data_IF_706199487301
#
_entry.id   IF_706199487301
#
_cell.length_a   1.000
_cell.length_b   1.000
_cell.length_c   1.000
_cell.angle_alpha   90.00
_cell.angle_beta   90.00
_cell.angle_gamma   90.00
#
_symmetry.space_group_name_H-M   'P 1'
#
loop_
_entity.id
_entity.type
_entity.pdbx_description
1 polymer ?
#
# COMPACT_ATOMS: atom_id res chain seq x y z
N UNK A 1 -12.52 -5.87 22.69
CA UNK A 1 -13.78 -5.60 22.02
C UNK A 1 -13.81 -6.47 20.62
N UNK A 2 -14.71 -7.07 20.09
CA UNK A 2 -14.47 -7.95 18.89
C UNK A 2 -14.60 -7.56 17.64
N UNK A 3 -14.07 -7.63 16.69
CA UNK A 3 -13.77 -7.37 15.50
C UNK A 3 -14.95 -8.43 14.84
N UNK A 4 -16.08 -8.15 14.34
CA UNK A 4 -16.94 -9.23 13.43
C UNK A 4 -16.49 -9.34 11.93
N UNK A 5 -16.37 -10.97 11.68
CA UNK A 5 -16.33 -11.19 10.51
C UNK A 5 -16.80 -9.72 9.46
N UNK A 6 -15.36 -9.62 8.79
CA UNK A 6 -16.23 -8.88 7.56
C UNK A 6 -15.13 -8.87 6.32
N UNK A 7 -15.94 -9.43 5.45
CA UNK A 7 -15.09 -9.76 3.93
C UNK A 7 -13.46 -9.77 3.30
N UNK A 8 -13.20 -10.73 3.48
CA UNK A 8 -11.93 -11.00 2.54
C UNK A 8 -12.75 -12.23 1.65
N UNK A 9 -13.02 -11.16 0.38
CA UNK A 9 -12.91 -12.68 -1.11
C UNK A 9 -11.80 -11.39 -1.81
N UNK A 10 -10.23 -12.41 -1.62
CA UNK A 10 -9.11 -11.88 -2.07
C UNK A 10 -9.59 -12.20 -3.57
N UNK A 11 -9.90 -11.33 -4.41
CA UNK A 11 -10.11 -11.79 -5.72
C UNK A 11 -8.57 -11.19 -6.64
N UNK A 12 -8.29 -11.85 -7.34
CA UNK A 12 -6.95 -11.73 -8.51
C UNK A 12 -5.62 -12.22 -7.62
N UNK A 13 -5.28 -13.73 -7.46
CA UNK A 13 -3.44 -13.93 -7.75
C UNK A 13 -3.20 -12.74 -8.99
N UNK A 14 -2.32 -12.61 -9.28
CA UNK A 14 -1.94 -11.66 -10.17
C UNK A 14 -0.70 -13.10 -10.15
N UNK A 15 -0.25 -13.45 -11.66
CA UNK A 15 1.25 -14.20 -11.78
C UNK A 15 1.60 -12.98 -12.36
N UNK A 16 2.79 -12.21 -11.68
CA UNK A 16 4.27 -11.50 -12.85
C UNK A 16 5.24 -11.72 -12.62
N UNK A 17 5.52 -12.23 -13.46
CA UNK A 17 7.24 -12.60 -14.00
C UNK A 17 7.03 -12.30 -15.60
N UNK A 18 8.27 -12.23 -16.72
CA UNK A 18 9.15 -11.59 -16.25
C UNK A 18 9.71 -10.00 -16.69
N UNK A 19 10.60 -9.24 -16.32
CA UNK A 19 11.99 -8.51 -16.97
C UNK A 19 11.95 -7.60 -17.81
N UNK A 20 12.66 -6.68 -18.12
CA UNK A 20 13.38 -5.96 -18.62
C UNK A 20 12.64 -4.98 -19.28
N UNK A 21 12.67 -3.73 -19.06
CA UNK A 21 13.04 -2.30 -19.40
C UNK A 21 13.92 -1.45 -18.71
N UNK A 22 15.21 -1.57 -19.29
CA UNK A 22 16.55 -0.50 -18.65
C UNK A 22 16.33 0.87 -18.73
N UNK A 23 15.90 1.15 -17.71
CA UNK A 23 16.41 2.77 -17.48
C UNK A 23 17.56 2.86 -17.42
N UNK A 24 18.23 3.59 -18.27
CA UNK A 24 19.10 4.51 -18.37
C UNK A 24 19.30 5.26 -17.37
N UNK A 25 20.15 4.86 -15.97
CA UNK A 25 20.45 6.51 -15.41
C UNK A 25 21.85 6.31 -15.57
N UNK A 26 22.23 7.56 -15.84
CA UNK A 26 23.32 8.57 -16.17
C UNK A 26 23.93 8.65 -15.02
N UNK A 27 25.10 8.39 -14.56
CA UNK A 27 26.25 8.49 -13.49
C UNK A 27 26.07 10.34 -13.03
N UNK A 28 25.37 10.01 -11.53
CA UNK A 28 25.40 11.32 -10.83
C UNK A 28 26.09 12.30 -10.76
N UNK A 29 27.13 12.57 -12.06
CA UNK A 29 28.23 13.39 -11.76
C UNK A 29 28.12 14.48 -10.40
N UNK A 30 29.17 14.09 -9.28
CA UNK A 30 29.46 15.29 -8.51
C UNK A 30 28.93 16.65 -8.36
N UNK A 31 27.64 16.51 -7.15
CA UNK A 31 27.45 18.47 -6.86
C UNK A 31 28.37 18.28 -5.57
N UNK A 32 29.93 18.43 -5.64
CA UNK A 32 30.79 18.60 -4.93
C UNK A 32 31.56 19.86 -5.43
N UNK A 33 30.34 21.13 -5.47
CA UNK A 33 31.14 22.32 -5.58
C UNK A 33 30.21 23.58 -5.11
N UNK A 34 30.11 24.55 -3.91
CA UNK A 34 29.27 25.26 -3.72
C UNK A 34 28.54 25.00 -1.85
N UNK A 35 29.93 24.89 -1.35
CA UNK A 35 30.12 24.91 0.24
C UNK A 35 31.21 25.94 0.28
N UNK A 36 30.86 27.25 0.27
CA UNK A 36 31.97 28.27 0.11
C UNK A 36 30.66 29.63 0.37
N UNK A 37 30.80 30.59 1.53
CA UNK A 37 30.07 31.73 1.69
C UNK A 37 28.77 31.53 2.32
N UNK A 38 28.65 31.17 3.44
CA UNK A 38 28.41 32.06 4.49
C UNK A 38 29.15 33.14 5.14
N UNK A 39 29.25 33.88 5.14
CA UNK A 39 29.84 35.01 5.67
C UNK A 39 28.75 35.74 7.52
N UNK A 40 29.02 34.62 8.65
CA UNK A 40 28.39 35.38 9.51
C UNK A 40 29.95 35.08 10.96
N UNK A 41 30.05 36.52 10.99
CA UNK A 41 31.43 37.29 12.08
C UNK A 41 30.47 36.31 13.32
N UNK A 42 31.48 36.44 14.51
CA UNK A 42 31.14 35.89 15.86
C UNK A 42 31.03 37.40 16.50
N UNK A 43 29.82 37.69 17.13
CA UNK A 43 29.90 38.58 17.81
C UNK A 43 29.28 38.17 18.94
N UNK A 44 29.51 38.45 20.35
CA UNK A 44 28.78 39.00 21.66
C UNK A 44 27.65 37.21 21.76
N UNK A 45 28.35 36.48 22.33
CA UNK A 45 28.00 35.88 23.86
C UNK A 45 28.29 36.11 25.18
N UNK A 46 27.87 37.33 25.74
CA UNK A 46 27.92 37.32 27.11
C UNK A 46 26.69 36.34 27.59
N UNK A 47 27.42 35.76 29.17
CA UNK A 47 27.06 34.78 29.80
C UNK A 47 25.59 34.28 30.19
N UNK A 48 24.92 33.62 29.93
CA UNK A 48 24.16 32.82 30.48
C UNK A 48 24.46 31.29 30.56
N UNK A 49 24.78 31.36 32.05
CA UNK A 49 24.99 29.69 32.16
C UNK A 49 23.50 29.44 32.29
N UNK A 50 22.88 28.94 31.79
CA UNK A 50 21.72 28.12 31.82
C UNK A 50 21.98 26.87 31.37
N UNK A 51 22.05 25.66 31.70
CA UNK A 51 21.66 24.60 31.03
C UNK A 51 20.51 24.04 31.20
N UNK A 52 20.41 24.30 29.92
CA UNK A 52 19.13 23.67 28.86
C UNK A 52 19.48 22.63 28.69
N UNK A 53 18.99 21.66 29.39
CA UNK A 53 18.21 19.91 28.94
C UNK A 53 17.73 20.26 27.70
N UNK A 54 18.28 19.44 27.09
CA UNK A 54 17.94 19.26 25.27
C UNK A 54 17.60 18.10 25.86
N UNK A 55 15.86 17.91 25.48
CA UNK A 55 15.81 16.09 25.22
C UNK A 55 15.82 15.07 24.70
N UNK A 56 15.76 14.37 25.10
CA UNK A 56 16.61 13.09 23.82
C UNK A 56 16.34 12.90 23.06
N UNK A 57 14.93 13.77 22.44
CA UNK A 57 14.48 13.79 21.47
C UNK A 57 15.28 14.80 20.32
N UNK A 58 15.31 16.26 20.96
CA UNK A 58 16.12 17.20 20.10
C UNK A 58 17.74 16.43 19.73
N UNK A 59 18.50 15.64 20.79
CA UNK A 59 19.81 14.95 20.39
C UNK A 59 19.90 14.11 19.65
N UNK A 60 18.59 13.59 19.17
CA UNK A 60 18.48 12.57 18.13
C UNK A 60 18.09 13.17 16.85
N UNK A 61 17.63 14.57 16.84
CA UNK A 61 17.95 15.08 15.47
C UNK A 61 18.54 15.83 15.16
N UNK A 62 19.20 15.74 16.04
CA UNK A 62 21.10 17.12 16.28
C UNK A 62 22.59 15.77 15.62
N UNK A 63 21.83 14.37 15.75
CA UNK A 63 23.00 13.42 15.26
C UNK A 63 23.53 14.01 14.14
N UNK A 64 24.34 13.77 13.43
CA UNK A 64 24.89 14.30 11.54
C UNK A 64 24.07 12.76 11.17
N UNK A 65 23.52 12.78 10.04
CA UNK A 65 22.74 12.11 8.82
C UNK A 65 24.26 11.30 8.54
N UNK A 66 24.03 10.15 8.62
CA UNK A 66 25.25 9.13 8.47
C UNK A 66 25.78 9.33 6.72
N UNK A 67 26.89 9.71 6.14
CA UNK A 67 26.81 9.82 4.73
C UNK A 67 26.46 8.32 3.79
N UNK A 68 25.95 8.84 3.11
CA UNK A 68 25.10 7.92 1.74
C UNK A 68 25.70 6.66 2.17
N UNK A 69 27.49 7.17 1.45
CA UNK A 69 27.99 5.91 1.08
C UNK A 69 28.36 4.89 2.60
N UNK A 70 28.41 5.26 3.64
CA UNK A 70 28.00 4.68 4.99
C UNK A 70 27.02 4.06 5.12
N UNK A 71 26.03 4.28 4.94
CA UNK A 71 24.38 3.73 4.31
C UNK A 71 24.88 2.62 3.70
N UNK A 72 25.04 2.76 2.36
CA UNK A 72 25.27 1.63 1.09
C UNK A 72 26.97 0.84 1.60
N UNK A 73 27.82 1.29 2.03
CA UNK A 73 28.58 0.11 2.77
C UNK A 73 27.71 -1.00 4.12
N UNK A 74 26.83 -0.45 5.08
CA UNK A 74 26.85 -1.21 5.91
C UNK A 74 25.16 -1.91 5.03
N UNK A 75 24.67 -1.53 4.17
CA UNK A 75 23.25 -2.56 3.31
C UNK A 75 24.46 -3.39 2.77
N UNK A 76 25.63 -3.10 1.60
CA UNK A 76 26.18 -4.10 1.93
C UNK A 76 27.16 -4.87 2.46
N UNK A 77 27.51 -4.71 3.46
CA UNK A 77 27.91 -5.35 4.40
C UNK A 77 26.86 -6.20 5.56
N UNK A 78 25.63 -5.51 5.53
CA UNK A 78 24.90 -6.89 5.93
C UNK A 78 24.75 -8.19 4.90
N UNK A 79 25.63 -9.20 5.25
CA UNK A 79 25.28 -9.85 4.14
C UNK A 79 23.60 -10.88 4.28
N UNK A 80 23.19 -10.84 2.88
CA UNK A 80 21.89 -10.73 2.81
C UNK A 80 22.05 -12.82 3.17
N UNK A 81 20.77 -12.72 3.96
CA UNK A 81 21.44 -13.88 5.17
C UNK A 81 21.10 -15.16 4.62
N UNK A 82 21.06 -15.49 3.89
CA UNK A 82 21.81 -17.10 3.15
C UNK A 82 22.87 -17.81 4.48
N UNK A 83 23.16 -16.81 5.57
CA UNK A 83 24.01 -17.29 6.75
C UNK A 83 23.46 -16.56 7.97
N UNK A 84 21.89 -16.56 8.07
CA UNK A 84 20.85 -16.20 9.28
C UNK A 84 20.56 -17.61 9.90
N UNK A 85 21.68 -17.78 10.86
CA UNK A 85 21.69 -18.78 12.15
C UNK A 85 20.37 -18.70 13.35
N UNK A 86 19.51 -17.42 13.17
CA UNK A 86 18.41 -17.40 14.17
C UNK A 86 17.43 -18.52 13.85
N UNK A 87 16.48 -18.19 14.63
CA UNK A 87 14.98 -18.80 14.53
C UNK A 87 14.63 -18.12 13.58
N UNK A 88 13.93 -18.97 12.29
CA UNK A 88 13.02 -18.40 11.52
C UNK A 88 11.65 -17.36 12.71
N UNK A 89 11.25 -16.57 11.90
CA UNK A 89 9.66 -15.99 12.59
C UNK A 89 8.83 -17.25 11.97
N UNK A 90 7.70 -17.20 12.51
CA UNK A 90 6.71 -18.39 12.22
C UNK A 90 4.83 -17.13 11.76
N UNK A 91 4.11 -17.67 11.03
CA UNK A 91 3.35 -17.00 10.40
C UNK A 91 2.11 -18.39 10.82
N UNK A 92 1.72 -18.27 12.31
CA UNK A 92 0.60 -18.92 12.94
C UNK A 92 -0.58 -19.89 11.74
N UNK A 93 -0.34 -21.10 11.67
CA UNK A 93 -1.90 -21.02 10.67
C UNK A 93 -3.28 -20.40 11.27
N UNK A 94 -3.90 -20.23 10.66
CA UNK A 94 -5.20 -19.91 10.64
C UNK A 94 -6.31 -20.43 9.38
N UNK A 95 -6.89 -21.50 9.78
CA UNK A 95 -8.06 -22.34 8.81
C UNK A 95 -9.09 -22.64 9.95
N UNK A 96 -10.37 -22.53 9.21
CA UNK A 96 -10.48 -22.44 7.25
C UNK A 96 -10.55 -20.98 7.14
N UNK A 97 -10.63 -20.06 5.55
CA UNK A 97 -11.10 -19.04 5.18
C UNK A 97 -12.51 -19.21 5.45
N UNK A 98 -13.02 -17.93 6.34
CA UNK A 98 -14.13 -17.20 6.56
C UNK A 98 -15.08 -17.21 5.04
N UNK A 99 -16.36 -17.76 5.43
CA UNK A 99 -17.08 -17.41 4.12
C UNK A 99 -17.61 -16.17 4.25
N UNK A 100 -18.11 -15.70 3.39
CA UNK A 100 -19.09 -14.17 3.82
C UNK A 100 -20.27 -14.89 4.11
N UNK A 101 -20.85 -13.88 5.26
CA UNK A 101 -22.24 -14.16 6.44
C UNK A 101 -23.42 -13.06 5.15
N UNK A 102 -23.29 -12.38 4.85
CA UNK A 102 -24.24 -11.09 4.68
C UNK A 102 -24.29 -10.28 6.01
N UNK A 103 -23.38 -10.21 7.28
CA UNK A 103 -23.91 -9.45 7.79
C UNK A 103 -23.86 -7.64 7.78
N UNK A 104 -24.62 -7.40 8.72
CA UNK A 104 -24.42 -6.01 8.61
C UNK A 104 -24.83 -5.31 7.47
N UNK A 105 -24.71 -3.93 6.94
CA UNK A 105 -24.60 -2.90 5.29
C UNK A 105 -24.53 -3.88 4.16
N UNK A 106 -24.23 -4.89 4.57
CA UNK A 106 -23.53 -5.84 3.55
C UNK A 106 -24.61 -7.09 2.90
N UNK A 107 -25.67 -6.95 3.92
CA UNK A 107 -26.63 -8.18 3.08
C UNK A 107 -27.81 -8.13 1.93
N UNK A 108 -27.55 -6.47 1.55
CA UNK A 108 -28.68 -6.94 0.14
C UNK A 108 -27.71 -7.38 -0.86
N UNK A 109 -26.33 -6.83 -0.73
CA UNK A 109 -25.13 -7.08 -1.50
C UNK A 109 -25.05 -8.75 -1.61
N UNK A 110 -24.79 -9.03 -0.68
CA UNK A 110 -24.68 -10.61 -0.41
C UNK A 110 -25.95 -11.60 -1.01
N UNK A 111 -27.20 -10.90 -0.99
CA UNK A 111 -28.22 -11.83 -0.80
C UNK A 111 -28.13 -12.12 -3.08
N UNK A 112 -27.97 -10.65 -3.22
CA UNK A 112 -27.73 -10.65 -4.89
C UNK A 112 -26.83 -11.30 -5.36
N UNK A 113 -25.73 -10.81 -4.59
CA UNK A 113 -24.27 -11.91 -5.09
C UNK A 113 -24.66 -13.46 -5.48
N UNK A 114 -25.38 -14.13 -3.82
CA UNK A 114 -25.60 -15.69 -3.71
C UNK A 114 -26.55 -15.95 -4.68
N UNK A 115 -27.75 -15.16 -5.21
CA UNK A 115 -28.51 -15.29 -6.54
C UNK A 115 -27.54 -15.57 -7.88
N UNK A 116 -27.23 -14.42 -7.73
CA UNK A 116 -26.28 -14.83 -9.25
C UNK A 116 -25.35 -16.00 -9.29
N UNK A 117 -24.20 -16.34 -8.24
CA UNK A 117 -23.38 -16.95 -8.21
C UNK A 117 -24.27 -18.15 -8.13
N UNK A 118 -25.29 -18.70 -7.68
CA UNK A 118 -26.20 -19.89 -7.72
C UNK A 118 -26.17 -20.38 -9.54
N UNK A 119 -26.61 -19.60 -9.65
CA UNK A 119 -26.64 -19.60 -11.72
C UNK A 119 -25.32 -19.82 -12.57
N UNK A 120 -24.10 -20.22 -11.78
CA UNK A 120 -22.85 -19.59 -12.85
C UNK A 120 -22.30 -21.62 -13.17
N UNK A 121 -21.99 -21.87 -13.61
CA UNK A 121 -21.55 -23.33 -14.02
C UNK A 121 -19.65 -23.10 -12.92
N UNK A 122 -18.92 -23.97 -12.87
CA UNK A 122 -17.81 -23.93 -12.54
C UNK A 122 -16.83 -22.79 -13.08
N UNK A 123 -16.37 -23.34 -14.25
CA UNK A 123 -15.86 -22.13 -15.20
C UNK A 123 -16.38 -20.93 -15.06
N UNK A 124 -17.51 -20.63 -15.58
CA UNK A 124 -17.83 -19.33 -14.92
C UNK A 124 -17.03 -18.51 -13.99
N UNK A 125 -17.35 -19.23 -12.74
CA UNK A 125 -16.89 -18.82 -11.19
C UNK A 125 -15.72 -18.42 -11.44
N UNK A 126 -14.75 -19.40 -12.02
CA UNK A 126 -13.56 -19.32 -12.36
C UNK A 126 -12.76 -18.32 -12.97
N UNK A 127 -13.76 -17.61 -13.77
CA UNK A 127 -13.58 -16.80 -14.76
C UNK A 127 -13.95 -15.46 -14.28
N UNK A 128 -14.39 -15.35 -12.73
CA UNK A 128 -13.99 -14.11 -11.79
C UNK A 128 -13.22 -14.16 -11.08
N UNK A 129 -12.82 -15.51 -10.63
CA UNK A 129 -11.41 -15.47 -9.59
C UNK A 129 -10.43 -14.90 -10.29
N UNK A 130 -9.92 -15.50 -11.82
CA UNK A 130 -8.58 -15.46 -12.54
C UNK A 130 -8.43 -13.68 -13.70
N UNK A 131 -7.26 -13.06 -13.60
CA UNK A 131 -6.49 -12.41 -14.54
C UNK A 131 -6.92 -13.29 -15.75
N UNK A 132 -7.05 -11.91 -16.67
CA UNK A 132 -6.66 -12.91 -18.23
C UNK A 132 -5.98 -13.29 -18.60
N UNK A 133 -4.36 -12.06 -18.40
CA UNK A 133 -3.24 -12.08 -17.97
C UNK A 133 -2.72 -10.38 -18.51
N UNK A 134 -1.49 -10.40 -18.16
CA UNK A 134 -0.94 -9.22 -18.71
C UNK A 134 -0.88 -8.47 -20.26
N UNK A 135 -1.74 -7.42 -19.83
CA UNK A 135 -1.80 -6.55 -21.24
C UNK A 135 -2.98 -7.66 -22.27
N UNK A 136 -3.90 -8.14 -21.58
CA UNK A 136 -4.77 -9.25 -22.30
C UNK A 136 -5.85 -8.62 -22.87
N UNK A 137 -6.09 -7.58 -22.46
CA UNK A 137 -7.43 -6.53 -22.04
C UNK A 137 -7.06 -5.34 -22.03
N UNK A 138 -8.40 -4.23 -22.07
CA UNK A 138 -8.46 -2.84 -21.64
C UNK A 138 -7.57 -2.16 -20.35
N UNK A 139 -8.00 -3.32 -19.28
CA UNK A 139 -7.15 -2.33 -17.95
C UNK A 139 -6.18 -2.94 -17.32
N UNK A 140 -5.40 -2.68 -16.04
CA UNK A 140 -4.31 -2.90 -16.06
C UNK A 140 -4.44 -4.76 -15.51
N UNK A 141 -5.73 -4.88 -14.54
CA UNK A 141 -6.24 -6.08 -14.18
C UNK A 141 -7.40 -6.31 -14.93
N UNK A 142 -8.15 -7.73 -15.53
CA UNK A 142 -9.28 -8.24 -16.12
C UNK A 142 -9.37 -9.19 -15.87
N UNK A 143 -10.76 -9.42 -15.33
CA UNK A 143 -11.43 -11.34 -15.17
C UNK A 143 -11.64 -11.61 -16.54
N UNK A 144 -12.33 -12.90 -16.49
CA UNK A 144 -12.75 -13.38 -17.59
C UNK A 144 -14.42 -12.84 -17.29
N UNK A 145 -14.76 -12.67 -18.47
CA UNK A 145 -16.26 -12.51 -18.84
C UNK A 145 -17.23 -14.02 -18.55
N UNK A 146 -18.19 -13.78 -18.48
CA UNK A 146 -19.42 -14.66 -18.37
C UNK A 146 -20.46 -14.55 -19.34
N UNK A 147 -19.89 -14.88 -20.61
CA UNK A 147 -20.80 -14.45 -21.78
C UNK A 147 -22.71 -15.11 -21.89
N UNK A 148 -22.42 -16.14 -21.70
CA UNK A 148 -23.69 -16.97 -21.63
C UNK A 148 -24.82 -16.41 -21.02
N UNK A 149 -24.64 -15.22 -19.80
CA UNK A 149 -25.61 -14.52 -19.43
C UNK A 149 -25.43 -12.59 -19.23
N UNK A 150 -24.22 -12.27 -20.37
CA UNK A 150 -24.24 -11.05 -21.03
C UNK A 150 -23.14 -10.39 -19.83
N UNK A 151 -22.59 -11.02 -18.79
CA UNK A 151 -21.88 -10.04 -17.78
C UNK A 151 -20.40 -9.96 -18.49
N UNK A 152 -19.91 -8.84 -18.68
CA UNK A 152 -18.42 -7.99 -19.29
C UNK A 152 -17.51 -8.77 -18.27
N UNK A 153 -16.37 -9.01 -18.78
CA UNK A 153 -15.10 -8.55 -17.68
C UNK A 153 -15.07 -7.43 -16.78
N UNK A 154 -14.30 -7.55 -15.71
CA UNK A 154 -14.65 -6.91 -14.82
C UNK A 154 -13.24 -6.01 -14.94
N UNK A 155 -12.85 -4.56 -15.03
CA UNK A 155 -12.15 -3.73 -15.28
C UNK A 155 -11.50 -3.19 -13.71
N UNK A 156 -10.00 -3.87 -13.53
CA UNK A 156 -9.59 -3.32 -12.19
C UNK A 156 -8.68 -2.43 -12.69
N UNK A 157 -8.77 -0.80 -12.44
CA UNK A 157 -7.52 -0.15 -13.00
C UNK A 157 -6.89 1.09 -11.82
N UNK A 158 -6.04 1.04 -12.46
CA UNK A 158 -4.54 2.26 -11.49
C UNK A 158 -4.72 3.41 -11.50
N UNK A 159 -4.52 4.59 -10.56
CA UNK A 159 -3.73 4.05 -9.77
C UNK A 159 -4.58 4.89 -8.56
N UNK A 160 -4.04 5.42 -7.05
CA UNK A 160 -4.28 5.92 -6.12
C UNK A 160 -4.84 7.21 -6.19
N UNK A 161 -4.89 8.27 -6.80
CA UNK A 161 -4.88 9.67 -7.47
C UNK A 161 -5.17 9.81 -8.65
N UNK A 162 -5.89 8.71 -9.45
CA UNK A 162 -6.38 9.27 -11.06
C UNK A 162 -5.75 8.11 -11.50
N UNK A 163 -6.83 7.87 -13.32
CA UNK A 163 -6.37 6.88 -13.96
C UNK A 163 -4.81 7.12 -14.38
N UNK A 164 -4.46 5.62 -14.21
CA UNK A 164 -3.46 4.95 -15.18
C UNK A 164 -3.83 4.97 -16.53
N UNK A 165 -2.96 5.34 -17.31
CA UNK A 165 -2.50 4.74 -18.41
C UNK A 165 -4.19 5.24 -19.49
N UNK A 166 -4.45 6.20 -19.46
CA UNK A 166 -5.63 7.26 -19.94
C UNK A 166 -5.35 7.73 -20.86
N UNK A 167 -6.28 8.77 -21.47
CA UNK A 167 -6.14 9.86 -22.01
C UNK A 167 -7.30 10.66 -21.10
N UNK A 168 -7.84 12.25 -21.36
CA UNK A 168 -8.74 13.16 -21.06
C UNK A 168 -8.99 12.88 -19.60
N UNK A 169 -8.20 12.77 -18.48
CA UNK A 169 -8.28 12.05 -17.01
C UNK A 169 -7.40 13.41 -16.45
N UNK A 170 -7.97 13.27 -15.75
CA UNK A 170 -7.01 14.83 -14.07
C UNK A 170 -6.26 13.44 -13.22
N UNK A 171 -4.98 14.20 -13.31
CA UNK A 171 -3.86 13.86 -11.72
C UNK A 171 -4.71 14.51 -10.73
N UNK A 172 -4.38 14.25 -9.70
CA UNK A 172 -4.98 14.76 -8.57
C UNK A 172 -4.09 14.75 -7.67
N UNK A 173 -4.36 15.57 -6.40
CA UNK A 173 -3.53 15.51 -5.38
C UNK A 173 -3.15 14.14 -4.92
N UNK A 174 -1.54 13.96 -4.56
CA UNK A 174 -1.61 12.46 -3.66
C UNK A 174 -1.81 12.27 -2.58
N UNK A 175 -1.83 10.99 -1.82
CA UNK A 175 -2.51 10.62 -0.30
C UNK A 175 -1.64 11.64 0.35
N UNK A 176 -0.72 11.76 0.36
CA UNK A 176 0.31 12.48 1.62
C UNK A 176 -0.25 14.11 1.19
N UNK A 177 -0.46 14.50 0.23
CA UNK A 177 -1.48 16.11 0.17
C UNK A 177 -2.69 15.74 0.72
N UNK A 178 -3.50 15.01 0.71
CA UNK A 178 -4.93 14.70 1.50
C UNK A 178 -4.63 14.94 2.56
N UNK A 179 -3.52 14.29 3.40
CA UNK A 179 -3.36 13.92 4.72
C UNK A 179 -2.77 15.45 5.38
N UNK A 180 -2.27 15.96 4.42
CA UNK A 180 -1.63 17.25 5.05
C UNK A 180 -3.17 18.50 5.23
N UNK A 181 -4.37 18.10 4.62
CA UNK A 181 -5.00 18.85 4.96
C UNK A 181 -6.31 18.90 6.10
N UNK A 182 -5.80 17.85 6.51
CA UNK A 182 -6.41 17.53 7.77
C UNK A 182 -7.99 16.86 7.60
N UNK A 183 -8.24 17.18 6.48
CA UNK A 183 -9.93 17.38 5.92
C UNK A 183 -10.33 16.23 5.32
N UNK A 184 -11.46 15.55 6.13
CA UNK A 184 -12.51 14.65 5.65
C UNK A 184 -13.39 14.83 4.60
N UNK A 185 -13.92 15.98 4.68
CA UNK A 185 -14.29 16.30 3.71
C UNK A 185 -13.72 16.69 1.85
N UNK A 186 -12.44 16.90 1.66
CA UNK A 186 -11.93 16.80 0.82
C UNK A 186 -11.10 15.25 0.31
N UNK A 187 -10.78 14.70 1.19
CA UNK A 187 -10.81 13.31 1.06
C UNK A 187 -11.69 12.63 0.61
N UNK A 188 -12.94 12.66 0.73
CA UNK A 188 -14.14 12.21 0.47
C UNK A 188 -14.63 13.33 -0.92
N UNK A 189 -14.36 14.53 -1.15
CA UNK A 189 -14.73 14.95 -2.33
C UNK A 189 -13.34 14.46 -3.65
N UNK A 190 -12.49 14.43 -2.80
CA UNK A 190 -11.37 13.75 -3.98
C UNK A 190 -11.85 12.11 -4.39
N UNK A 191 -12.61 11.30 -3.58
CA UNK A 191 -13.11 10.24 -3.82
C UNK A 191 -13.93 10.14 -4.22
N UNK A 192 -14.72 10.86 -4.61
CA UNK A 192 -16.02 11.32 -5.59
C UNK A 192 -15.72 11.60 -6.96
N UNK A 193 -14.82 12.93 -7.06
CA UNK A 193 -13.81 12.97 -8.51
C UNK A 193 -13.38 11.96 -8.95
N UNK A 194 -12.22 11.54 -8.40
CA UNK A 194 -11.88 10.18 -9.10
C UNK A 194 -12.98 9.04 -9.32
N UNK A 195 -13.81 8.31 -8.68
CA UNK A 195 -14.95 7.68 -9.05
C UNK A 195 -15.56 7.85 -10.10
N UNK A 196 -16.04 9.28 -10.30
CA UNK A 196 -16.78 9.45 -11.37
C UNK A 196 -15.92 9.75 -12.65
N UNK A 197 -14.36 10.20 -12.35
CA UNK A 197 -13.89 9.85 -14.07
C UNK A 197 -13.45 8.23 -14.12
N UNK A 198 -13.52 7.36 -13.06
CA UNK A 198 -13.18 5.91 -13.01
C UNK A 198 -14.28 5.38 -14.03
N UNK A 199 -15.95 5.35 -13.50
CA UNK A 199 -17.07 5.17 -14.05
C UNK A 199 -17.07 5.34 -15.43
N UNK A 200 -16.80 6.85 -15.82
CA UNK A 200 -17.13 7.24 -16.94
C UNK A 200 -16.11 6.79 -18.11
N UNK A 201 -14.86 6.14 -17.50
CA UNK A 201 -13.96 5.06 -18.07
C UNK A 201 -14.41 3.70 -18.79
N UNK A 202 -15.23 3.25 -17.92
CA UNK A 202 -15.83 1.96 -17.52
C UNK A 202 -15.11 0.94 -16.69
N UNK A 203 -14.82 2.12 -15.74
CA UNK A 203 -13.45 0.75 -14.41
C UNK A 203 -15.04 0.34 -13.25
N UNK A 204 -14.84 -0.93 -13.03
CA UNK A 204 -15.53 -1.30 -12.33
C UNK A 204 -14.82 -1.28 -10.60
N UNK A 205 -13.41 -1.59 -11.02
CA UNK A 205 -12.12 -1.51 -9.52
C UNK A 205 -11.70 0.04 -9.43
N UNK A 206 -11.53 0.86 -8.92
CA UNK A 206 -9.95 2.08 -8.66
C UNK A 206 -9.58 0.82 -7.72
N UNK A 207 -8.13 0.63 -8.26
CA UNK A 207 -7.04 0.32 -7.27
C UNK A 207 -6.41 1.40 -6.15
N UNK A 208 -7.29 1.79 -5.56
CA UNK A 208 -7.48 2.43 -4.20
C UNK A 208 -8.38 2.77 -3.49
N UNK A 209 -8.00 3.57 -2.29
CA UNK A 209 -6.66 4.04 -1.27
C UNK A 209 -5.61 3.44 -1.09
N UNK A 210 -4.69 3.85 -0.34
CA UNK A 210 -3.57 3.11 -0.39
C UNK A 210 -3.64 3.71 1.60
N UNK A 211 -2.97 2.67 2.35
CA UNK A 211 -2.80 2.80 3.60
C UNK A 211 -1.53 1.85 4.20
N UNK A 212 -0.99 1.13 3.50
CA UNK A 212 -0.03 -0.03 3.35
C UNK A 212 1.20 0.35 1.98
N UNK A 213 2.22 1.16 1.98
CA UNK A 213 2.69 1.76 3.05
C UNK A 213 1.90 2.29 4.20
N UNK A 214 2.05 2.59 5.17
CA UNK A 214 1.79 3.42 6.60
C UNK A 214 2.88 4.69 6.32
N UNK A 215 4.09 4.59 6.53
CA UNK A 215 5.39 5.40 6.10
C UNK A 215 6.00 4.99 7.65
N UNK A 216 6.42 3.58 8.08
CA UNK A 216 8.04 3.04 8.75
C UNK A 216 9.07 4.01 8.28
N UNK A 217 9.33 3.88 7.08
CA UNK A 217 10.44 4.72 6.61
C UNK A 217 10.12 5.77 5.85
N UNK A 218 10.66 6.86 6.61
CA UNK A 218 10.40 8.28 5.52
C UNK A 218 11.08 8.05 4.33
N UNK A 219 12.34 6.94 4.07
CA UNK A 219 12.62 6.80 2.82
C UNK A 219 11.69 5.77 2.02
N UNK A 220 11.15 5.47 2.43
CA UNK A 220 9.81 4.63 1.72
C UNK A 220 9.20 5.46 0.15
N UNK A 221 9.63 4.43 -0.39
CA UNK A 221 9.63 5.11 -1.93
C UNK A 221 8.02 5.00 -2.41
N UNK A 222 7.38 4.38 -1.48
CA UNK A 222 5.30 4.61 -1.35
C UNK A 222 4.83 5.28 -0.80
N UNK A 223 5.21 5.60 0.55
CA UNK A 223 4.82 6.74 1.41
C UNK A 223 4.13 7.56 0.42
N UNK A 224 4.21 8.24 -0.14
CA UNK A 224 3.50 9.62 -0.70
C UNK A 224 2.04 9.07 -1.20
N UNK A 225 2.11 7.85 -1.54
CA UNK A 225 0.77 6.93 -2.44
C UNK A 225 0.01 7.27 -1.20
N UNK A 226 0.06 6.71 0.01
CA UNK A 226 -0.81 6.58 1.15
C UNK A 226 -0.75 7.98 2.05
N UNK A 227 -1.31 8.10 2.82
CA UNK A 227 -1.72 9.27 3.97
C UNK A 227 -0.56 9.83 4.98
N UNK A 228 -0.55 8.85 6.00
CA UNK A 228 0.38 9.95 7.32
C UNK A 228 0.82 8.02 7.52
N UNK A 229 1.70 8.39 8.49
CA UNK A 229 2.37 7.40 9.88
C UNK A 229 1.74 7.01 10.52
N UNK A 230 0.76 8.01 10.59
CA UNK A 230 -0.22 7.61 11.71
C UNK A 230 -1.48 7.23 11.57
N UNK A 231 -1.78 6.20 12.55
CA UNK A 231 -3.02 5.57 12.07
C UNK A 231 -3.98 5.53 12.13
N UNK A 232 -4.36 7.03 12.94
CA UNK A 232 -5.43 7.69 13.34
C UNK A 232 -5.86 8.37 12.20
N UNK A 233 -5.11 9.05 11.68
CA UNK A 233 -5.08 10.09 10.40
C UNK A 233 -5.38 9.59 9.14
N UNK A 234 -4.84 8.38 9.08
CA UNK A 234 -5.25 7.81 7.83
C UNK A 234 -6.16 7.00 7.93
N UNK A 235 -6.52 6.17 9.01
CA UNK A 235 -7.81 6.08 9.00
C UNK A 235 -9.05 6.86 8.97
N UNK A 236 -8.95 7.68 9.55
CA UNK A 236 -9.52 9.07 9.44
C UNK A 236 -9.75 9.39 7.57
N UNK A 237 -9.24 9.67 6.76
CA UNK A 237 -8.88 9.88 5.73
C UNK A 237 -9.46 8.86 4.71
N UNK A 238 -8.83 7.40 5.12
CA UNK A 238 -9.19 6.29 3.76
C UNK A 238 -10.73 6.13 3.83
N UNK A 239 -11.46 6.03 5.06
CA UNK A 239 -12.56 5.93 4.99
C UNK A 239 -13.36 6.93 4.41
N UNK A 240 -13.28 7.84 4.50
CA UNK A 240 -13.90 9.29 3.45
C UNK A 240 -13.83 9.11 2.15
N UNK A 241 -12.63 8.64 1.95
CA UNK A 241 -12.09 8.56 0.54
C UNK A 241 -12.61 6.70 -0.26
N UNK A 242 -12.70 6.17 0.48
CA UNK A 242 -13.50 4.49 0.16
C UNK A 242 -15.31 4.78 0.08
N UNK A 243 -15.67 5.61 0.48
CA UNK A 243 -17.00 6.30 0.53
C UNK A 243 -17.52 7.33 -0.64
N UNK A 244 -16.27 8.28 -0.56
CA UNK A 244 -16.42 9.02 -2.10
C UNK A 244 -16.68 8.02 -3.39
N UNK A 245 -15.23 7.08 -4.02
CA UNK A 245 -15.29 6.39 -5.04
C UNK A 245 -16.47 5.29 -4.66
N UNK A 246 -16.74 4.40 -4.27
CA UNK A 246 -17.79 3.73 -3.80
C UNK A 246 -19.63 4.07 -4.36
N UNK A 247 -19.77 5.90 -3.88
CA UNK A 247 -20.83 6.40 -3.90
C UNK A 247 -21.07 6.73 -5.42
N UNK A 248 -19.76 6.99 -6.35
CA UNK A 248 -20.37 6.81 -7.54
C UNK A 248 -20.34 5.27 -8.17
N UNK A 249 -20.45 4.62 -7.57
CA UNK A 249 -20.85 3.19 -8.71
C UNK A 249 -19.60 2.83 -8.99
N UNK A 250 -18.10 2.83 -8.63
CA UNK A 250 -16.88 1.96 -8.74
C UNK A 250 -16.34 1.85 -7.35
N UNK A 251 -16.28 0.13 -7.50
CA UNK A 251 -15.19 -0.70 -5.84
C UNK A 251 -13.75 -0.04 -6.09
N UNK A 252 -13.75 0.99 -4.66
CA UNK A 252 -12.89 1.08 -3.88
C UNK A 252 -11.71 -0.54 -3.36
N UNK A 253 -10.63 -0.40 -3.93
CA UNK A 253 -9.40 -1.42 -3.35
C UNK A 253 -8.28 -0.84 -2.60
N UNK A 254 -8.67 -1.30 -1.24
CA UNK A 254 -7.39 -1.09 -0.26
C UNK A 254 -6.66 -1.74 -0.44
N UNK A 255 -5.57 -0.89 0.06
CA UNK A 255 -4.29 -1.55 -0.10
C UNK A 255 -2.73 -1.21 0.37
N UNK A 256 -1.98 -1.43 0.53
CA UNK A 256 -1.21 -3.28 0.10
C UNK A 256 -1.11 -3.84 1.51
N UNK A 257 -2.36 -4.32 1.77
CA UNK A 257 -2.52 -5.55 2.74
C UNK A 257 -1.53 -6.67 2.98
N UNK A 258 -0.21 -6.37 3.98
CA UNK A 258 0.07 -5.53 4.62
C UNK A 258 1.46 -5.62 5.08
N UNK A 259 2.03 -4.47 5.63
CA UNK A 259 3.76 -4.43 5.93
C UNK A 259 4.59 -4.15 4.80
N UNK A 260 4.09 -3.53 3.39
CA UNK A 260 4.71 -3.33 2.57
C UNK A 260 5.52 -2.12 2.40
N UNK A 261 6.21 -2.03 3.79
CA UNK A 261 6.76 -0.65 4.48
C UNK A 261 8.04 -0.17 3.21
N UNK A 262 8.68 -1.03 2.29
CA UNK A 262 9.65 -0.44 1.56
C UNK A 262 9.68 -1.35 0.29
N UNK A 263 10.46 -0.73 -0.39
CA UNK A 263 10.21 -1.38 -2.21
C UNK A 263 11.49 -2.10 -2.11
N UNK A 264 12.75 -2.10 -1.55
CA UNK A 264 14.12 -3.10 -1.67
C UNK A 264 13.19 -4.34 -1.23
N UNK A 265 13.58 -5.20 -1.75
CA UNK A 265 12.92 -6.68 -1.99
C UNK A 265 11.81 -7.53 -1.74
N UNK A 266 11.00 -6.04 -2.30
CA UNK A 266 9.23 -6.37 -2.39
C UNK A 266 9.11 -7.82 -3.28
N UNK A 267 10.17 -7.68 -4.04
CA UNK A 267 10.03 -9.04 -5.54
C UNK A 267 11.50 -9.83 -6.08
N UNK A 268 11.29 -10.58 -6.10
CA UNK A 268 12.72 -11.62 -6.40
C UNK A 268 12.94 -11.44 -7.31
N UNK A 269 11.99 -11.27 -8.66
CA UNK A 269 12.44 -10.89 -9.72
C UNK A 269 13.16 -9.58 -10.33
N UNK A 270 12.80 -8.20 -9.01
CA UNK A 270 13.20 -6.79 -9.12
C UNK A 270 14.74 -7.06 -8.85
N UNK A 271 14.82 -7.66 -7.20
CA UNK A 271 15.79 -7.79 -6.81
C UNK A 271 16.95 -8.33 -7.31
N UNK A 272 16.95 -9.32 -8.14
CA UNK A 272 17.50 -9.76 -9.08
C UNK A 272 18.15 -9.08 -10.15
N UNK A 273 17.35 -8.52 -10.94
CA UNK A 273 17.25 -7.22 -11.66
C UNK A 273 18.60 -5.72 -10.94
N UNK A 274 18.48 -5.80 -9.92
CA UNK A 274 19.38 -4.77 -9.08
C UNK A 274 20.36 -5.70 -8.61
N UNK A 275 21.08 -6.69 -8.96
CA UNK A 275 22.14 -7.76 -8.47
C UNK A 275 22.17 -7.68 -7.59
N UNK A 276 20.84 -8.15 -6.50
CA UNK A 276 20.80 -9.25 -5.46
C UNK A 276 20.10 -10.31 -5.32
N UNK A 277 20.85 -11.42 -5.37
CA UNK A 277 20.43 -12.65 -5.42
C UNK A 277 19.54 -13.45 -3.95
N UNK A 278 18.27 -13.37 -4.19
CA UNK A 278 17.67 -13.54 -3.46
C UNK A 278 16.00 -14.56 -3.07
N UNK A 279 16.28 -15.87 -2.69
CA UNK A 279 15.59 -16.68 -3.13
C UNK A 279 13.75 -16.40 -2.59
N UNK A 280 13.80 -15.56 -1.59
CA UNK A 280 11.98 -14.99 -1.38
C UNK A 280 12.46 -13.56 -1.55
N UNK A 281 10.75 -12.69 -1.00
CA UNK A 281 10.72 -11.58 -0.57
C UNK A 281 10.86 -10.66 0.41
N UNK A 282 10.96 -10.11 0.81
CA UNK A 282 11.42 -9.26 1.82
C UNK A 282 10.18 -9.72 3.10
N UNK A 283 10.44 -10.29 4.38
CA UNK A 283 9.70 -10.68 5.09
C UNK A 283 9.43 -9.73 6.47
N UNK A 284 8.16 -9.09 6.25
CA UNK A 284 7.90 -7.87 7.31
C UNK A 284 7.73 -8.63 9.13
N UNK A 285 8.40 -9.02 9.30
CA UNK A 285 8.01 -9.83 11.04
C UNK A 285 7.50 -8.35 11.95
N UNK A 286 6.39 -8.68 12.83
CA UNK A 286 5.25 -7.19 13.11
C UNK A 286 4.87 -8.30 14.22
N UNK A 287 5.29 -7.60 15.74
CA UNK A 287 4.47 -8.43 16.68
C UNK A 287 2.70 -7.99 16.42
N UNK A 288 1.93 -9.15 17.17
CA UNK A 288 0.74 -8.94 17.62
C UNK A 288 0.11 -7.15 17.62
N UNK A 289 0.75 -6.83 19.13
CA UNK A 289 0.07 -5.95 19.66
C UNK A 289 1.07 -4.53 18.54
N UNK A 290 1.76 -4.34 17.52
CA UNK A 290 1.89 -3.90 16.93
C UNK A 290 0.96 -3.64 15.63
N UNK A 291 1.15 -4.67 15.24
CA UNK A 291 0.49 -5.39 13.93
C UNK A 291 -1.45 -4.62 14.21
N UNK A 292 -1.86 -4.58 15.81
CA UNK A 292 -3.12 -4.52 15.69
C UNK A 292 -3.12 -2.71 15.90
N UNK A 293 -2.30 -1.95 16.46
CA UNK A 293 -2.66 -0.47 17.32
C UNK A 293 -2.09 0.34 15.52
N UNK A 294 -1.10 -0.62 15.00
CA UNK A 294 -0.72 0.70 13.87
C UNK A 294 -1.02 0.22 12.74
N UNK A 295 -0.45 -0.56 11.61
CA UNK A 295 -0.54 -1.37 10.35
C UNK A 295 -1.70 -1.96 10.31
N UNK A 296 -2.75 -2.36 11.18
CA UNK A 296 -4.37 -3.03 10.56
C UNK A 296 -5.01 -1.80 11.25
N UNK A 297 -5.16 -0.90 12.17
CA UNK A 297 -5.94 0.03 12.24
C UNK A 297 -6.84 0.96 11.18
N UNK A 298 -5.80 1.20 10.14
CA UNK A 298 -6.48 1.51 8.96
C UNK A 298 -7.26 1.02 8.28
N UNK A 299 -6.44 -0.75 8.01
CA UNK A 299 -7.24 -1.26 7.54
C UNK A 299 -9.34 -2.01 8.03
N UNK A 300 -8.98 -1.69 9.44
CA UNK A 300 -10.30 -1.58 10.19
C UNK A 300 -11.29 -0.42 9.86
N UNK A 301 -10.20 0.95 9.77
CA UNK A 301 -11.50 1.62 9.45
C UNK A 301 -12.07 1.46 7.83
N UNK A 302 -10.94 0.81 6.94
CA UNK A 302 -11.90 1.02 5.70
C UNK A 302 -12.74 -0.42 5.55
N UNK A 303 -12.45 -1.10 6.12
CA UNK A 303 -13.53 -2.58 6.28
C UNK A 303 -14.82 -1.77 7.16
N UNK A 304 -14.73 -0.95 8.12
CA UNK A 304 -15.73 -0.36 8.44
C UNK A 304 -16.73 0.68 7.90
N UNK A 305 -15.94 1.44 6.33
CA UNK A 305 -16.46 2.34 5.79
C UNK A 305 -16.96 1.57 4.48
N UNK A 306 -16.96 0.14 4.28
CA UNK A 306 -16.92 -0.83 3.42
C UNK A 306 -16.57 -1.10 2.29
N UNK A 307 -14.97 -0.98 2.19
CA UNK A 307 -14.22 -1.11 1.19
C UNK A 307 -14.49 -2.48 0.29
N UNK A 308 -14.60 -2.17 -0.95
CA UNK A 308 -14.93 -3.10 -1.80
C UNK A 308 -14.81 -4.46 -1.74
N UNK A 309 -12.96 -4.26 -2.13
CA UNK A 309 -12.08 -5.29 -1.80
C UNK A 309 -10.53 -4.56 -1.27
N UNK A 310 -9.91 -5.64 -0.84
CA UNK A 310 -8.29 -5.38 -0.39
C UNK A 310 -6.93 -6.20 -1.42
N UNK A 311 -5.98 -5.42 -1.42
CA UNK A 311 -5.40 -6.40 -2.55
C UNK A 311 -4.26 -6.47 -1.28
N UNK A 312 -3.89 -7.90 -1.24
CA UNK A 312 -2.52 -8.60 -0.47
C UNK A 312 -0.96 -7.79 -1.49
N UNK A 313 -0.09 -7.42 0.05
CA UNK A 313 1.25 -7.14 -0.84
C UNK A 313 2.35 -8.04 -1.56
N UNK A 314 3.08 -8.07 -1.58
CA UNK A 314 4.23 -8.81 -2.47
C UNK A 314 5.19 -9.40 -1.18
N UNK A 315 5.31 -8.40 -0.31
CA UNK A 315 6.40 -8.93 0.78
C UNK A 315 5.60 -10.29 1.72
N UNK A 316 6.45 -11.23 2.34
CA UNK A 316 6.20 -12.19 2.95
C UNK A 316 5.29 -11.70 4.14
N UNK A 317 4.09 -11.59 4.03
CA UNK A 317 3.06 -10.42 4.98
C UNK A 317 2.85 -11.69 6.06
N UNK A 318 3.03 -10.80 7.23
CA UNK A 318 2.92 -11.31 8.53
C UNK A 318 3.83 -12.98 8.78
N UNK A 319 4.84 -12.40 9.77
CA UNK A 319 5.22 -13.66 10.67
C UNK A 319 5.09 -13.10 12.15
N UNK A 320 3.92 -13.17 12.71
CA UNK A 320 3.71 -12.69 14.29
C UNK A 320 4.62 -13.44 15.23
N UNK A 321 5.17 -12.26 15.94
CA UNK A 321 6.28 -12.47 17.09
C UNK A 321 5.18 -13.22 18.00
N UNK A 322 5.16 -14.33 18.71
CA UNK A 322 4.83 -15.22 19.32
C UNK A 322 5.34 -15.34 20.13
N UNK A 323 6.20 -14.74 21.03
CA UNK A 323 7.27 -14.45 22.19
C UNK A 323 6.81 -15.92 22.98
N UNK A 324 7.60 -17.12 22.82
CA UNK A 324 7.71 -18.39 23.91
C UNK A 324 7.76 -17.90 25.44
#
# INVERSE_FOLDING_TARGET
MWLPEAAVAALAVLPYLPRTHASTSRPYKSLSKDAKMLGLAPALLLGVNATVQVSEYSQAVLKPVESIDAIYKRQAAQPFNNDYTGPYYESPPKYPSPWGSGAGDWATAYEKARSFVSGLTLMEKVNLTTGTGWESDKCVGNTGAIPRIGFPSLCMQDGPLGIRFADYVTAFPAGINVAATWSRELARARGEAMGAENRDKGVDTLLGPVCGPLGRHPEGGRNWEGFSPDPYLTGALIAPTIQGIQSQGVMACTKHFIANEQEHFRQVGESIGYGYNITATLSSNIDDKTMHELYLWPFADAVRAGTASGQCSLDIGLRILTAA
#
